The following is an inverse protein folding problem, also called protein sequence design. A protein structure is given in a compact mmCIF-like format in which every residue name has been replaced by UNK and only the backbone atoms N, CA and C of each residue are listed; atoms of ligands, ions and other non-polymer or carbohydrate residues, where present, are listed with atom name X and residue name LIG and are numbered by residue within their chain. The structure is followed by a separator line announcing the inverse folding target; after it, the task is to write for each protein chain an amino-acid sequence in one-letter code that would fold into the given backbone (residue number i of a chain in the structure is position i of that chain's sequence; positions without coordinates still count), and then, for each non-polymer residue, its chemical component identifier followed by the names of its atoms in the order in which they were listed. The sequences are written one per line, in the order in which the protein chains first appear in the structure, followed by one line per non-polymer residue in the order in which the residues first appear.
data_IF_036338669174
#
_entry.id   IF_036338669174
#
_cell.length_a   1.000
_cell.length_b   1.000
_cell.length_c   1.000
_cell.angle_alpha   90.00
_cell.angle_beta   90.00
_cell.angle_gamma   90.00
#
_symmetry.space_group_name_H-M   'P 1'
#
loop_
_entity.id
_entity.type
_entity.pdbx_description
1 polymer ?
#
# COMPACT_ATOMS: atom_id res chain seq x y z
N UNK A 1 6.48 -13.63 -8.29
CA UNK A 1 7.27 -13.91 -7.02
C UNK A 1 7.33 -15.39 -6.63
N UNK A 2 6.43 -16.15 -7.27
CA UNK A 2 6.28 -17.59 -6.94
C UNK A 2 5.83 -17.90 -5.64
N UNK A 3 4.84 -16.94 -4.99
CA UNK A 3 4.00 -16.97 -3.58
C UNK A 3 3.18 -17.92 -3.70
N UNK A 4 3.06 -18.84 -2.57
CA UNK A 4 1.84 -19.68 -2.66
C UNK A 4 0.82 -19.18 -2.16
N UNK A 5 -0.84 -19.53 -2.38
CA UNK A 5 -2.01 -19.00 -2.38
C UNK A 5 -2.24 -17.71 -3.11
N UNK A 6 -1.67 -17.53 -4.23
CA UNK A 6 -2.01 -16.46 -5.07
C UNK A 6 -3.29 -16.81 -6.06
N UNK A 7 -3.57 -17.89 -6.37
CA UNK A 7 -4.98 -18.06 -6.66
C UNK A 7 -5.46 -18.76 -5.73
N UNK A 8 -5.78 -18.49 -4.28
CA UNK A 8 -6.81 -18.59 -3.20
C UNK A 8 -7.66 -17.98 -3.45
N UNK A 9 -7.97 -16.47 -3.73
CA UNK A 9 -8.92 -15.46 -4.34
C UNK A 9 -8.91 -15.55 -5.42
N UNK A 10 -10.24 -15.52 -5.72
CA UNK A 10 -10.38 -15.04 -7.61
C UNK A 10 -11.28 -13.42 -7.52
N UNK A 11 -10.25 -12.69 -7.39
CA UNK A 11 -10.46 -11.20 -7.68
C UNK A 11 -11.77 -11.31 -8.23
N UNK A 12 -11.85 -11.31 -9.66
CA UNK A 12 -12.95 -11.72 -10.59
C UNK A 12 -13.95 -11.61 -9.90
N UNK A 13 -14.43 -12.76 -9.57
CA UNK A 13 -15.57 -13.76 -9.05
C UNK A 13 -15.76 -12.69 -7.90
N UNK A 14 -14.90 -12.39 -6.76
CA UNK A 14 -15.06 -11.84 -5.46
C UNK A 14 -15.84 -10.43 -5.81
N UNK A 15 -15.00 -9.88 -6.90
CA UNK A 15 -15.82 -8.36 -7.66
C UNK A 15 -17.08 -8.76 -7.83
N UNK A 16 -17.45 -9.85 -9.02
CA UNK A 16 -18.89 -10.13 -9.46
C UNK A 16 -20.20 -10.36 -8.25
N UNK A 17 -19.40 -10.99 -7.33
CA UNK A 17 -20.43 -11.54 -6.08
C UNK A 17 -20.76 -10.15 -5.24
N UNK A 18 -19.67 -9.10 -4.93
CA UNK A 18 -19.52 -7.55 -4.39
C UNK A 18 -20.52 -6.93 -4.72
N UNK A 19 -20.93 -6.99 -6.13
CA UNK A 19 -21.87 -5.87 -7.01
C UNK A 19 -23.13 -6.66 -6.96
N UNK A 20 -23.38 -7.70 -6.50
CA UNK A 20 -25.09 -8.32 -6.37
C UNK A 20 -25.02 -8.22 -4.46
N UNK A 21 -24.10 -8.20 -4.40
CA UNK A 21 -24.67 -8.42 -2.37
C UNK A 21 -23.16 -8.94 -1.79
N UNK A 22 -22.89 -7.76 -0.27
CA UNK A 22 -21.68 -8.74 0.43
C UNK A 22 -22.26 -9.85 1.08
N UNK A 23 -23.44 -10.20 1.01
CA UNK A 23 -23.86 -11.21 1.07
C UNK A 23 -23.33 -12.34 0.49
N UNK A 24 -22.86 -12.57 -0.79
CA UNK A 24 -22.68 -12.97 -1.50
C UNK A 24 -21.65 -13.59 -1.57
N UNK A 25 -20.45 -12.82 -0.57
CA UNK A 25 -19.07 -13.69 -0.55
C UNK A 25 -19.53 -15.00 0.63
N UNK A 26 -18.09 -15.71 -0.33
CA UNK A 26 -17.93 -16.44 0.80
C UNK A 26 -16.92 -15.55 2.22
N UNK A 27 -16.63 -16.37 3.07
CA UNK A 27 -16.14 -15.57 4.47
C UNK A 27 -14.93 -15.35 3.72
N UNK A 28 -14.06 -16.36 2.82
CA UNK A 28 -12.27 -16.47 2.72
C UNK A 28 -12.76 -14.72 1.90
N UNK A 29 -13.27 -14.60 0.82
CA UNK A 29 -13.58 -13.19 -0.18
C UNK A 29 -13.66 -12.50 0.81
N UNK A 30 -14.86 -12.31 1.62
CA UNK A 30 -15.21 -11.17 2.92
C UNK A 30 -14.03 -10.94 3.64
N UNK A 31 -13.46 -11.96 3.88
CA UNK A 31 -12.07 -11.36 5.10
C UNK A 31 -11.17 -10.57 3.64
N UNK A 32 -10.86 -11.41 2.59
CA UNK A 32 -10.00 -10.37 1.55
C UNK A 32 -10.20 -9.07 1.44
N UNK A 33 -11.81 -8.95 1.03
CA UNK A 33 -12.35 -7.51 0.78
C UNK A 33 -12.13 -6.76 1.95
N UNK A 34 -13.04 -7.13 3.05
CA UNK A 34 -13.23 -5.91 3.98
C UNK A 34 -11.21 -5.63 4.81
N UNK A 35 -10.59 -6.46 4.24
CA UNK A 35 -8.69 -6.50 5.26
C UNK A 35 -8.55 -5.33 3.93
N UNK A 36 -8.64 -5.15 2.70
CA UNK A 36 -8.08 -4.38 1.39
C UNK A 36 -8.77 -2.82 1.93
N UNK A 37 -9.81 -2.95 2.53
CA UNK A 37 -10.93 -2.23 2.28
C UNK A 37 -10.43 -1.10 3.68
N UNK A 38 -9.93 -1.62 4.79
CA UNK A 38 -9.19 -1.56 6.05
C UNK A 38 -8.10 -0.87 6.06
N UNK A 39 -7.25 -1.78 5.34
CA UNK A 39 -6.48 -1.25 5.11
C UNK A 39 -5.50 0.03 4.24
N UNK A 40 -6.38 0.11 3.03
CA UNK A 40 -6.36 1.39 2.25
C UNK A 40 -6.96 2.72 2.98
N UNK A 41 -8.03 2.32 3.76
CA UNK A 41 -8.49 3.51 5.03
C UNK A 41 -7.29 3.82 6.04
N UNK A 42 -6.66 2.49 6.25
CA UNK A 42 -5.23 3.01 7.71
C UNK A 42 -4.00 3.87 6.98
N UNK A 43 -4.24 3.67 5.49
CA UNK A 43 -2.40 3.79 4.69
C UNK A 43 -2.64 5.33 4.96
N UNK A 44 -3.65 6.14 4.40
CA UNK A 44 -2.98 7.09 3.84
C UNK A 44 -2.79 8.04 4.61
N UNK A 45 -3.05 8.59 5.82
CA UNK A 45 -2.67 9.31 6.95
C UNK A 45 -1.60 9.21 7.43
N UNK A 46 -0.46 7.69 7.82
CA UNK A 46 0.60 7.32 7.74
C UNK A 46 1.47 7.97 6.93
N UNK A 47 1.27 7.76 5.60
CA UNK A 47 1.53 7.91 4.56
C UNK A 47 1.90 9.13 4.59
N UNK A 48 1.08 10.72 4.49
CA UNK A 48 1.67 11.91 4.70
C UNK A 48 2.05 12.52 5.49
N UNK A 49 2.39 11.53 6.97
CA UNK A 49 3.07 12.07 8.39
C UNK A 49 4.80 11.95 7.57
N UNK A 50 5.08 10.84 6.58
CA UNK A 50 6.35 11.06 5.62
C UNK A 50 6.55 12.23 4.99
N UNK A 51 5.72 12.89 4.40
CA UNK A 51 5.57 13.86 3.33
C UNK A 51 6.00 15.31 4.14
N UNK A 52 6.14 16.55 3.53
CA UNK A 52 6.23 17.85 4.00
C UNK A 52 4.86 18.19 4.38
N UNK A 53 4.57 19.13 5.64
CA UNK A 53 3.82 19.38 6.50
C UNK A 53 2.52 20.03 5.73
N UNK A 54 2.70 20.49 4.45
CA UNK A 54 1.89 21.29 4.13
C UNK A 54 0.55 20.22 3.17
N UNK A 55 1.70 18.84 2.78
CA UNK A 55 0.85 18.27 1.97
C UNK A 55 0.06 17.28 3.26
N UNK A 56 0.40 17.32 4.08
CA UNK A 56 -0.17 15.98 5.02
C UNK A 56 -1.46 17.38 5.74
N UNK A 57 -1.39 18.72 5.99
CA UNK A 57 -2.31 19.14 6.33
C UNK A 57 -3.37 19.38 5.09
N UNK A 58 -2.98 19.38 4.06
CA UNK A 58 -4.03 19.85 2.67
C UNK A 58 -4.49 18.54 2.61
N UNK A 59 -4.44 17.71 3.06
CA UNK A 59 -5.19 16.22 2.52
C UNK A 59 -5.78 16.08 3.80
N UNK A 60 -5.16 15.98 4.99
CA UNK A 60 -5.62 15.55 6.18
C UNK A 60 -6.90 14.58 6.26
N UNK A 61 -7.76 16.12 5.98
CA UNK A 61 -9.60 15.88 5.96
C UNK A 61 -10.00 15.20 5.39
N UNK A 62 -9.95 15.28 3.77
CA UNK A 62 -10.34 14.36 2.37
C UNK A 62 -9.78 12.59 2.82
N UNK A 63 -8.47 12.56 3.68
CA UNK A 63 -8.06 11.52 4.10
C UNK A 63 -9.22 10.72 5.17
N UNK A 64 -9.12 11.41 6.57
CA UNK A 64 -10.22 10.97 7.27
C UNK A 64 -11.28 10.66 6.91
N UNK A 65 -12.43 11.81 6.17
CA UNK A 65 -13.34 11.09 5.37
C UNK A 65 -13.30 9.87 4.58
N UNK A 66 -12.04 9.60 3.83
CA UNK A 66 -11.93 8.62 3.08
C UNK A 66 -11.44 7.17 4.20
N UNK A 67 -11.12 7.15 5.03
CA UNK A 67 -11.13 6.25 6.17
C UNK A 67 -12.08 5.75 6.58
N UNK A 68 -12.84 7.37 6.59
CA UNK A 68 -14.06 6.48 8.02
C UNK A 68 -15.02 5.69 6.90
N UNK A 69 -15.41 6.67 5.54
CA UNK A 69 -16.09 5.58 4.52
C UNK A 69 -15.49 4.47 4.23
N UNK A 70 -14.04 4.20 4.32
CA UNK A 70 -13.76 2.39 3.95
C UNK A 70 -13.72 1.77 5.00
N UNK A 71 -13.90 1.99 6.06
CA UNK A 71 -14.30 1.95 7.34
C UNK A 71 -15.41 1.17 7.46
N UNK A 72 -16.52 1.96 7.18
CA UNK A 72 -17.84 1.65 7.36
C UNK A 72 -18.42 0.37 6.25
N UNK A 73 -18.30 1.14 5.04
CA UNK A 73 -18.09 -0.67 4.06
C UNK A 73 -17.50 -1.33 3.77
N UNK A 74 -16.16 -1.96 4.69
CA UNK A 74 -15.13 -2.92 5.52
C UNK A 74 -16.18 -3.51 6.39
N UNK A 75 -16.84 -2.84 7.46
CA UNK A 75 -17.48 -3.38 8.34
C UNK A 75 -18.67 -4.03 7.85
N UNK A 76 -19.99 -3.31 7.00
CA UNK A 76 -21.02 -3.89 6.37
C UNK A 76 -20.82 -5.36 5.80
N UNK A 77 -19.57 -5.49 4.90
CA UNK A 77 -18.57 -6.72 3.80
C UNK A 77 -18.29 -7.89 5.30
N UNK A 78 -17.62 -7.30 6.62
CA UNK A 78 -17.64 -8.39 7.18
C UNK A 78 -18.82 -8.52 8.32
N UNK A 79 -19.31 -7.89 8.76
CA UNK A 79 -20.88 -8.28 9.14
C UNK A 79 -21.91 -9.19 8.85
N UNK A 80 -21.84 -8.93 7.08
CA UNK A 80 -22.80 -9.58 6.48
C UNK A 80 -22.37 -11.18 5.88
N UNK A 81 -20.99 -11.68 6.15
CA UNK A 81 -20.16 -12.51 6.30
C UNK A 81 -19.59 -13.25 7.20
N UNK A 82 -20.02 -12.77 8.64
CA UNK A 82 -19.61 -12.85 10.00
C UNK A 82 -17.91 -12.86 10.79
N UNK A 83 -17.36 -12.39 9.58
CA UNK A 83 -15.84 -12.21 9.74
C UNK A 83 -15.53 -10.93 10.65
N UNK A 84 -14.32 -11.01 11.61
CA UNK A 84 -13.73 -10.39 11.93
C UNK A 84 -12.16 -10.06 11.38
N UNK A 85 -12.19 -8.33 11.03
CA UNK A 85 -10.84 -7.69 10.43
C UNK A 85 -10.41 -6.96 11.33
N UNK A 86 -9.26 -6.77 10.91
CA UNK A 86 -8.19 -5.96 11.32
C UNK A 86 -7.46 -4.78 10.84
N UNK A 87 -7.16 -3.42 11.45
CA UNK A 87 -6.69 -2.60 10.02
C UNK A 87 -5.18 -2.83 10.18
N UNK A 88 -4.08 -2.81 9.28
CA UNK A 88 -2.93 -2.84 10.09
C UNK A 88 -2.12 -1.64 10.78
N UNK A 89 -0.85 -1.95 11.15
CA UNK A 89 -0.40 -0.71 11.86
C UNK A 89 0.97 0.16 10.99
N UNK A 90 0.58 0.66 10.50
CA UNK A 90 1.97 1.63 9.30
C UNK A 90 2.68 2.10 10.10
N UNK A 91 4.15 1.83 9.79
CA UNK A 91 5.45 2.55 10.14
C UNK A 91 5.34 4.39 10.62
N UNK A 92 5.42 5.02 11.40
CA UNK A 92 5.56 6.62 11.10
C UNK A 92 7.09 7.05 11.31
N UNK A 93 7.29 8.00 10.38
CA UNK A 93 8.73 8.41 10.64
C UNK A 93 9.70 9.08 11.71
N UNK A 94 8.68 9.20 12.95
CA UNK A 94 9.15 9.57 14.06
C UNK A 94 9.74 8.40 14.47
N UNK A 95 9.49 7.03 14.26
CA UNK A 95 9.71 5.91 15.06
C UNK A 95 10.72 4.61 14.24
N UNK A 96 10.80 5.22 12.91
CA UNK A 96 11.76 4.83 11.97
C UNK A 96 13.14 5.72 12.07
N UNK A 97 14.25 4.67 12.33
CA UNK A 97 15.50 4.90 12.60
C UNK A 97 16.32 3.79 11.70
N UNK A 98 17.41 4.63 11.07
CA UNK A 98 18.67 3.57 10.31
C UNK A 98 19.88 3.95 11.01
N UNK A 99 20.23 2.84 11.27
CA UNK A 99 21.96 3.36 12.29
C UNK A 99 22.01 4.03 13.25
N UNK A 100 20.49 4.01 14.10
CA UNK A 100 20.39 5.17 14.66
C UNK A 100 19.99 6.45 15.00
N UNK A 101 19.84 7.38 13.66
CA UNK A 101 19.34 7.96 12.52
C UNK A 101 17.61 8.22 13.11
N UNK A 102 17.21 9.11 12.85
CA UNK A 102 15.77 9.44 12.37
C UNK A 102 15.72 9.26 10.48
N UNK A 103 14.89 8.29 10.11
CA UNK A 103 15.18 7.45 8.53
C UNK A 103 14.89 9.11 7.82
N UNK A 104 14.37 9.86 8.14
CA UNK A 104 14.26 11.12 7.09
C UNK A 104 15.70 12.04 7.44
N UNK A 105 16.03 11.77 8.02
CA UNK A 105 17.74 12.68 8.57
C UNK A 105 18.33 12.13 7.42
N UNK A 106 18.32 13.67 6.41
CA UNK A 106 19.48 13.69 4.97
C UNK A 106 17.89 13.59 3.62
N UNK A 107 17.08 13.29 4.46
CA UNK A 107 15.78 13.12 3.14
C UNK A 107 14.59 14.47 3.02
N UNK A 108 14.89 15.32 2.04
CA UNK A 108 13.99 16.69 2.09
C UNK A 108 13.29 16.71 1.19
N UNK A 109 13.53 16.08 -0.38
CA UNK A 109 12.71 16.60 -1.16
C UNK A 109 11.44 15.47 -0.96
N UNK A 110 10.58 16.04 -1.71
CA UNK A 110 9.13 15.79 -2.07
C UNK A 110 9.09 13.88 -3.02
N UNK A 111 9.87 14.00 -3.87
CA UNK A 111 10.30 13.09 -4.57
C UNK A 111 10.94 12.14 -3.73
N UNK A 112 11.61 12.39 -2.68
CA UNK A 112 12.87 11.16 -2.28
C UNK A 112 11.85 10.35 -0.74
N UNK A 113 11.25 11.41 0.13
CA UNK A 113 10.33 11.15 1.11
C UNK A 113 8.85 10.32 0.51
N UNK A 114 8.31 10.56 -0.67
CA UNK A 114 7.15 10.00 -1.00
C UNK A 114 7.87 8.47 -1.46
N UNK A 115 8.93 8.36 -2.52
CA UNK A 115 9.64 6.99 -2.69
C UNK A 115 9.64 6.47 -1.33
N UNK A 116 10.53 6.99 -0.13
CA UNK A 116 10.82 6.05 0.76
C UNK A 116 9.81 5.73 1.85
N UNK A 117 8.44 6.51 1.84
CA UNK A 117 6.98 6.49 2.74
C UNK A 117 6.52 5.01 1.61
N UNK A 118 5.92 4.99 0.63
CA UNK A 118 5.63 4.19 -0.33
C UNK A 118 6.50 2.63 -0.46
N UNK A 119 7.75 3.07 -0.62
CA UNK A 119 8.55 1.35 -0.29
C UNK A 119 8.33 0.59 0.81
N UNK A 120 8.11 1.44 1.95
CA UNK A 120 7.79 0.86 3.37
C UNK A 120 6.59 0.50 3.46
N UNK A 121 5.64 1.29 2.90
CA UNK A 121 4.18 1.37 3.67
C UNK A 121 3.41 0.33 2.76
N UNK A 122 3.29 0.45 1.68
CA UNK A 122 3.06 -0.32 0.60
C UNK A 122 3.85 -1.67 0.84
N UNK A 123 4.81 -2.28 1.66
CA UNK A 123 5.39 -3.77 1.69
C UNK A 123 4.39 -3.78 2.67
N UNK A 124 4.34 -3.06 4.02
CA UNK A 124 3.78 -3.17 5.33
C UNK A 124 1.69 -4.06 5.11
N UNK A 125 1.63 -2.73 4.15
CA UNK A 125 0.21 -2.81 3.08
C UNK A 125 0.10 -4.67 2.62
N UNK A 126 1.04 -5.01 1.59
CA UNK A 126 0.69 -5.86 1.03
C UNK A 126 1.26 -7.04 2.01
N UNK A 127 1.99 -7.50 3.15
CA UNK A 127 1.92 -8.29 3.90
C UNK A 127 0.92 -8.43 4.41
N UNK A 128 -0.09 -7.33 5.06
CA UNK A 128 -1.33 -7.42 5.84
C UNK A 128 -2.58 -7.95 4.74
N UNK A 129 -2.36 -7.26 3.51
CA UNK A 129 -3.56 -7.48 2.72
C UNK A 129 -3.42 -8.96 2.10
N UNK A 130 -2.12 -9.25 1.72
CA UNK A 130 -1.82 -10.81 0.92
C UNK A 130 -2.29 -12.09 1.99
N UNK A 131 -1.64 -11.42 3.09
CA UNK A 131 -2.29 -12.46 3.91
C UNK A 131 -3.44 -13.18 4.21
N UNK A 132 -4.59 -12.00 4.00
CA UNK A 132 -5.93 -11.99 4.37
C UNK A 132 -6.87 -12.46 2.61
N UNK A 133 -5.33 -12.58 1.74
CA UNK A 133 -5.60 -12.92 0.45
C UNK A 133 -5.03 -14.50 0.50
N UNK A 134 -4.56 -15.12 1.30
CA UNK A 134 -3.99 -16.15 1.26
C UNK A 134 -2.58 -16.44 0.95
N UNK A 135 -1.94 -15.44 0.73
CA UNK A 135 -0.49 -15.39 -0.21
C UNK A 135 0.47 -15.37 1.27
N UNK A 136 1.68 -16.75 0.66
CA UNK A 136 2.16 -17.02 1.28
C UNK A 136 3.81 -16.07 1.49
N UNK A 137 4.15 -14.93 1.75
CA UNK A 137 5.31 -14.43 1.64
C UNK A 137 6.49 -14.63 2.90
N UNK A 138 7.60 -14.98 2.30
CA UNK A 138 8.45 -15.48 3.02
C UNK A 138 8.88 -14.34 4.00
N UNK A 139 8.85 -14.59 5.58
CA UNK A 139 9.48 -13.37 6.57
C UNK A 139 10.77 -12.97 6.22
N UNK A 140 11.88 -13.70 5.87
CA UNK A 140 13.25 -13.37 5.66
C UNK A 140 12.97 -12.46 4.66
N UNK A 141 12.06 -12.50 3.42
CA UNK A 141 11.95 -11.84 2.33
C UNK A 141 11.50 -10.11 2.74
N UNK A 142 10.24 -10.27 3.52
CA UNK A 142 9.81 -8.57 4.38
C UNK A 142 10.92 -8.24 5.17
N UNK A 143 11.46 -8.92 5.80
CA UNK A 143 12.50 -8.58 6.60
C UNK A 143 13.81 -7.34 5.61
N UNK A 144 14.17 -8.55 4.49
CA UNK A 144 15.33 -8.09 3.79
C UNK A 144 14.94 -7.32 2.80
N UNK A 145 13.58 -6.79 2.65
CA UNK A 145 12.62 -5.94 1.32
C UNK A 145 12.81 -4.17 2.08
N UNK A 146 12.33 -4.56 3.64
CA UNK A 146 12.20 -3.31 4.81
C UNK A 146 13.20 -2.35 5.06
N UNK A 147 14.46 -3.38 5.41
CA UNK A 147 15.97 -2.94 5.55
C UNK A 147 16.66 -2.82 4.38
N UNK A 148 16.47 -3.01 2.92
CA UNK A 148 17.44 -2.64 1.85
C UNK A 148 16.69 -1.62 1.23
N UNK A 149 15.43 -1.16 1.32
CA UNK A 149 14.54 -0.01 0.50
C UNK A 149 14.33 1.17 1.98
N UNK A 150 14.66 1.07 2.99
CA UNK A 150 14.91 1.85 4.57
C UNK A 150 16.65 2.69 3.52
N UNK A 151 17.41 1.41 3.51
CA UNK A 151 18.58 1.98 3.19
C UNK A 151 18.81 2.99 1.89
N UNK A 152 18.60 1.78 0.74
CA UNK A 152 18.22 2.87 -0.64
C UNK A 152 17.42 3.85 -0.67
N UNK A 153 16.66 4.03 -0.27
CA UNK A 153 15.58 5.15 -0.03
C UNK A 153 15.86 6.70 0.35
N UNK A 154 16.45 5.75 1.66
CA UNK A 154 17.08 7.34 2.19
C UNK A 154 18.39 8.06 1.87
N UNK A 155 19.29 7.17 0.73
CA UNK A 155 20.46 7.46 -0.08
C UNK A 155 21.75 7.06 1.22
N UNK A 156 21.53 5.94 1.35
CA UNK A 156 22.67 5.16 2.16
C UNK A 156 23.07 3.67 1.61
N UNK A 157 22.57 3.59 0.44
CA UNK A 157 23.01 2.07 -0.46
C UNK A 157 22.00 2.70 -1.81
N UNK A 158 23.70 2.32 -2.88
CA UNK A 158 23.55 2.60 -3.54
C UNK A 158 22.49 1.44 -4.96
N UNK A 159 22.40 0.67 -4.06
CA UNK A 159 21.46 -0.85 -5.04
C UNK A 159 20.15 -1.30 -4.35
N UNK A 160 19.21 -2.15 -4.54
CA UNK A 160 18.97 -3.49 -3.96
C UNK A 160 19.02 -4.73 -4.47
N UNK A 161 18.76 -5.61 -3.88
CA UNK A 161 19.53 -7.14 -4.04
C UNK A 161 19.11 -7.54 -5.57
N UNK A 162 18.51 -8.01 -6.21
CA UNK A 162 17.87 -8.40 -7.49
C UNK A 162 16.38 -8.93 -7.04
N UNK A 163 16.58 -9.78 -6.04
CA UNK A 163 15.21 -10.10 -5.24
C UNK A 163 14.12 -9.17 -4.77
N UNK A 164 14.86 -8.20 -3.46
CA UNK A 164 14.20 -7.13 -3.35
C UNK A 164 13.86 -5.90 -4.34
N UNK A 165 15.00 -5.88 -5.38
CA UNK A 165 14.38 -4.72 -6.75
C UNK A 165 13.51 -5.22 -7.34
N UNK A 166 12.99 -6.56 -7.55
CA UNK A 166 11.25 -6.88 -8.58
C UNK A 166 10.84 -7.64 -7.68
N UNK A 167 11.46 -7.21 -6.28
CA UNK A 167 9.78 -7.24 -5.25
C UNK A 167 9.47 -5.57 -5.18
N UNK A 168 9.84 -5.20 -5.05
CA UNK A 168 9.74 -3.78 -4.67
C UNK A 168 8.84 -3.03 -6.42
N UNK A 169 9.63 -3.56 -7.25
CA UNK A 169 8.55 -3.19 -8.61
C UNK A 169 7.27 -3.72 -9.01
N UNK A 170 7.24 -4.57 -7.81
CA UNK A 170 5.38 -5.41 -7.79
C UNK A 170 4.97 -4.29 -7.22
N UNK A 171 5.52 -3.49 -6.00
CA UNK A 171 4.85 -3.08 -4.60
C UNK A 171 4.38 -1.57 -5.77
N UNK A 172 5.32 -1.18 -6.16
CA UNK A 172 5.03 0.22 -6.79
C UNK A 172 3.98 0.18 -8.55
N UNK A 173 3.61 -0.93 -8.59
CA UNK A 173 2.44 -1.21 -9.31
C UNK A 173 0.98 -0.11 -9.14
N UNK A 174 1.03 0.53 -7.98
CA UNK A 174 0.12 1.48 -7.64
C UNK A 174 -0.31 2.47 -8.76
N UNK A 175 0.85 2.77 -9.67
CA UNK A 175 0.50 3.75 -10.50
C UNK A 175 -0.77 3.02 -11.95
N UNK A 176 -1.53 2.36 -11.55
CA UNK A 176 -2.04 1.72 -12.23
C UNK A 176 -3.54 2.25 -11.56
N UNK A 177 -3.63 1.57 -10.60
CA UNK A 177 -5.13 1.74 -9.71
C UNK A 177 -5.09 3.26 -9.37
N UNK A 178 -4.04 3.98 -9.24
CA UNK A 178 -4.18 5.72 -8.95
C UNK A 178 -5.08 6.07 -10.25
N UNK A 179 -4.61 5.72 -11.60
CA UNK A 179 -5.39 6.07 -12.81
C UNK A 179 -6.72 5.79 -13.13
N UNK A 180 -6.78 4.19 -12.79
CA UNK A 180 -8.22 3.72 -12.44
C UNK A 180 -9.31 4.60 -11.24
N UNK A 181 -9.23 5.13 -10.97
CA UNK A 181 -9.66 5.59 -9.92
C UNK A 181 -9.83 7.13 -10.38
N UNK A 182 -8.72 7.96 -10.75
CA UNK A 182 -8.76 9.21 -11.56
C UNK A 182 -9.91 8.88 -12.83
N UNK A 183 -9.37 8.09 -13.44
CA UNK A 183 -10.61 7.65 -14.67
C UNK A 183 -12.23 7.66 -14.50
N UNK A 184 -12.58 6.46 -13.38
CA UNK A 184 -13.39 6.20 -13.02
C UNK A 184 -14.46 6.80 -12.51
N UNK A 185 -13.56 8.26 -11.49
CA UNK A 185 -14.71 8.92 -10.89
C UNK A 185 -14.84 10.47 -11.42
N UNK A 186 -13.57 10.40 -12.65
CA UNK A 186 -13.88 11.65 -13.52
C UNK A 186 -13.09 12.64 -12.47
N UNK A 187 -12.15 12.73 -12.23
CA UNK A 187 -11.91 13.38 -11.07
C UNK A 187 -10.72 14.66 -11.56
N UNK A 188 -10.03 14.33 -12.96
CA UNK A 188 -9.25 15.06 -13.89
C UNK A 188 -7.78 15.70 -13.02
N UNK A 189 -7.14 14.70 -11.71
CA UNK A 189 -7.13 15.06 -10.87
C UNK A 189 -5.10 15.40 -10.81
N UNK A 190 -4.52 16.30 -11.10
CA UNK A 190 -3.36 16.96 -11.46
C UNK A 190 -2.63 16.27 -10.37
N UNK A 191 -2.90 16.09 -8.70
CA UNK A 191 -2.05 15.36 -8.21
C UNK A 191 -2.02 13.61 -8.33
N UNK A 192 -2.95 13.23 -8.47
CA UNK A 192 -3.34 11.59 -8.93
C UNK A 192 -2.32 11.33 -10.34
N UNK A 193 -2.32 12.22 -11.62
CA UNK A 193 -1.55 12.36 -12.86
C UNK A 193 -0.33 12.63 -12.06
N UNK A 194 0.17 13.39 -10.93
CA UNK A 194 1.66 13.23 -10.28
C UNK A 194 2.17 12.08 -9.73
N UNK A 195 1.22 11.71 -8.86
CA UNK A 195 1.87 10.13 -8.42
C UNK A 195 1.81 9.08 -9.09
N UNK A 196 0.88 8.92 -10.24
CA UNK A 196 1.05 7.94 -10.62
C UNK A 196 2.36 8.48 -11.81
N UNK A 197 2.93 9.38 -12.34
CA UNK A 197 4.11 9.37 -12.60
C UNK A 197 5.53 9.20 -12.12
N UNK A 198 5.32 9.29 -10.62
CA UNK A 198 6.65 9.33 -9.69
C UNK A 198 6.45 7.71 -9.10
N UNK A 199 5.33 6.78 -9.16
CA UNK A 199 5.39 5.64 -8.97
C UNK A 199 5.63 4.55 -10.15
N UNK A 200 5.41 4.63 -11.25
CA UNK A 200 6.08 4.68 -12.68
C UNK A 200 7.21 4.81 -13.46
N UNK A 201 7.50 5.99 -13.18
CA UNK A 201 8.89 6.38 -13.11
C UNK A 201 9.93 5.14 -12.17
N UNK A 202 9.54 5.12 -10.91
CA UNK A 202 10.24 4.11 -10.36
C UNK A 202 10.18 3.19 -10.37
N UNK A 203 8.89 2.48 -10.59
CA UNK A 203 8.99 0.74 -11.48
C UNK A 203 9.72 0.86 -12.52
N UNK A 204 9.86 1.29 -13.34
CA UNK A 204 10.82 1.39 -14.88
C UNK A 204 12.29 1.23 -14.26
N UNK A 205 12.58 2.52 -13.23
CA UNK A 205 13.85 2.42 -12.89
C UNK A 205 14.28 1.00 -12.14
N UNK A 206 13.66 0.18 -11.87
CA UNK A 206 13.96 -1.04 -11.12
C UNK A 206 13.68 -1.94 -11.54
N UNK A 207 13.25 -1.63 -13.11
CA UNK A 207 13.28 -3.14 -14.62
C UNK A 207 14.37 -3.70 -14.23
N UNK A 208 15.16 -5.00 -14.65
CA UNK A 208 15.76 -5.53 -14.68
C UNK A 208 16.49 -5.19 -16.09
N UNK A 209 17.58 -4.93 -16.42
CA UNK A 209 17.86 -5.05 -17.61
C UNK A 209 18.09 -6.01 -18.17
#
# INVERSE_FOLDING_TARGET
MGFGGTDAIDGTQATAALRDGPDRLSSAEARSVATTLLADGAFSEPYCEWLPTWYELGLLAPIRYGEWRLRRVASTVADASGVTVTAPRFSRPRDVRLEGDPVLSGVTGFRDRFLLADALLHLEWFVHVGAADGIDVPRSLVERTREESLSYYAGRRDHLSPRVRRFQRLLFADDRWIRQVDERYGLDSTLFAHWSRLLRSEREQLSPE
#
